data_IF_185908191620
#
_entry.id   IF_185908191620
#
_cell.length_a   1.000
_cell.length_b   1.000
_cell.length_c   1.000
_cell.angle_alpha   90.00
_cell.angle_beta   90.00
_cell.angle_gamma   90.00
#
_symmetry.space_group_name_H-M   'P 1'
#
loop_
_entity.id
_entity.type
_entity.pdbx_description
1 polymer ?
#
# COMPACT_ATOMS: atom_id res chain seq x y z
N UNK A 1 8.25 16.47 -3.75
CA UNK A 1 9.44 15.84 -3.60
C UNK A 1 9.45 15.03 -2.35
N UNK A 2 10.47 14.11 -2.58
CA UNK A 2 11.46 12.89 -1.82
C UNK A 2 12.15 13.68 -0.76
N UNK A 3 12.13 12.99 0.56
CA UNK A 3 13.20 13.09 1.42
C UNK A 3 13.42 12.00 2.39
N UNK A 4 14.97 11.64 2.27
CA UNK A 4 15.36 10.76 3.01
C UNK A 4 15.90 11.01 4.48
N UNK A 5 15.01 10.33 5.49
CA UNK A 5 15.98 10.32 6.64
C UNK A 5 17.19 9.98 7.01
N UNK A 6 18.16 10.88 7.39
CA UNK A 6 19.42 10.18 8.00
C UNK A 6 19.35 9.00 8.51
N UNK A 7 18.51 9.23 9.90
CA UNK A 7 18.65 8.39 10.84
C UNK A 7 18.58 6.79 10.63
N UNK A 8 17.14 6.47 9.66
CA UNK A 8 16.99 5.48 9.38
C UNK A 8 16.78 4.79 7.83
N UNK A 9 16.83 5.94 6.90
CA UNK A 9 17.21 5.94 5.54
C UNK A 9 16.10 5.64 4.94
N UNK A 10 14.62 6.19 5.46
CA UNK A 10 13.20 5.79 5.10
C UNK A 10 13.10 7.17 4.23
N UNK A 11 12.34 6.73 3.27
CA UNK A 11 12.05 7.87 2.23
C UNK A 11 10.07 8.28 2.35
N UNK A 12 10.07 9.67 2.25
CA UNK A 12 8.80 10.15 2.34
C UNK A 12 8.75 11.24 1.20
N UNK A 13 7.25 11.52 1.00
CA UNK A 13 6.95 12.40 0.14
C UNK A 13 6.87 13.94 0.71
N UNK A 14 6.96 15.12 0.13
CA UNK A 14 6.18 15.84 0.75
C UNK A 14 6.99 17.05 -0.09
N UNK A 15 6.23 18.25 0.25
CA UNK A 15 6.68 19.68 -0.39
C UNK A 15 8.04 19.83 0.93
N UNK A 16 7.68 19.75 2.02
CA UNK A 16 8.97 20.12 2.96
C UNK A 16 8.93 18.77 3.64
N UNK A 17 10.61 18.94 4.36
CA UNK A 17 10.90 17.68 5.09
C UNK A 17 9.39 17.50 6.44
N UNK A 18 9.29 16.13 7.05
CA UNK A 18 8.39 16.02 7.82
C UNK A 18 8.98 17.01 9.55
N UNK A 19 7.80 16.64 10.12
CA UNK A 19 8.21 17.38 11.76
C UNK A 19 9.17 16.07 12.17
N UNK A 20 9.09 15.25 12.29
CA UNK A 20 9.52 14.22 12.96
C UNK A 20 9.80 13.11 11.93
N UNK A 21 10.36 12.49 12.35
CA UNK A 21 10.45 10.80 11.62
C UNK A 21 9.37 10.38 11.95
N UNK A 22 8.48 9.28 11.00
CA UNK A 22 7.37 8.28 11.51
C UNK A 22 8.08 7.40 12.25
N UNK A 23 9.42 6.95 11.79
CA UNK A 23 9.73 5.59 12.02
C UNK A 23 10.72 5.90 13.42
N UNK A 24 11.74 7.13 13.54
CA UNK A 24 12.31 6.99 13.86
C UNK A 24 12.80 8.13 15.22
N UNK A 25 12.10 9.36 14.91
CA UNK A 25 11.66 10.09 15.37
C UNK A 25 12.49 11.59 14.85
N UNK A 26 13.48 11.36 14.38
CA UNK A 26 14.59 12.15 14.08
C UNK A 26 14.09 13.87 13.69
N UNK A 27 14.73 14.24 14.01
CA UNK A 27 14.27 16.29 13.13
C UNK A 27 14.41 16.40 12.34
N UNK A 28 13.74 17.68 11.85
CA UNK A 28 14.04 17.83 10.13
C UNK A 28 14.90 18.20 9.10
N UNK A 29 16.00 18.64 10.50
CA UNK A 29 17.34 18.84 9.71
C UNK A 29 17.83 17.95 9.54
N UNK A 30 17.41 16.43 9.87
CA UNK A 30 18.45 14.90 9.36
C UNK A 30 17.39 14.72 8.41
N UNK A 31 17.07 14.99 7.48
CA UNK A 31 16.28 14.82 6.29
C UNK A 31 17.24 15.25 5.22
N UNK A 32 17.34 14.37 4.26
CA UNK A 32 18.05 15.16 2.44
C UNK A 32 16.94 14.86 1.78
N UNK A 33 16.66 16.32 0.70
CA UNK A 33 15.70 15.87 -0.16
C UNK A 33 16.66 14.95 -1.44
N UNK A 34 15.88 14.35 -2.03
CA UNK A 34 16.22 13.03 -2.60
C UNK A 34 15.88 13.49 -4.42
N UNK A 35 16.92 14.10 -5.08
CA UNK A 35 16.38 14.37 -6.49
C UNK A 35 16.44 13.24 -7.50
N UNK A 36 17.12 12.20 -7.56
CA UNK A 36 16.82 10.44 -7.82
C UNK A 36 17.08 9.62 -6.94
N UNK A 37 16.13 8.51 -7.06
CA UNK A 37 16.55 7.26 -6.72
C UNK A 37 16.80 6.55 -7.58
N UNK A 38 18.32 5.46 -7.41
CA UNK A 38 18.66 4.76 -8.00
C UNK A 38 17.91 3.57 -8.16
N UNK A 39 17.68 3.17 -9.86
CA UNK A 39 17.02 2.20 -9.96
C UNK A 39 17.13 0.42 -9.86
N UNK A 40 16.68 -0.04 -8.98
CA UNK A 40 16.44 -1.57 -8.36
C UNK A 40 16.35 -2.50 -9.72
N UNK A 41 15.82 -1.96 -10.59
CA UNK A 41 15.08 -2.62 -11.99
C UNK A 41 16.18 -4.45 -12.32
N UNK A 42 15.93 -4.90 -12.06
CA UNK A 42 16.39 -6.56 -12.50
C UNK A 42 17.38 -6.86 -11.42
N UNK A 43 17.48 -6.61 -10.36
CA UNK A 43 18.28 -6.38 -9.07
C UNK A 43 17.49 -7.60 -8.10
N UNK A 44 18.44 -8.37 -7.59
CA UNK A 44 18.02 -9.19 -6.33
C UNK A 44 17.35 -8.14 -5.61
N UNK A 45 17.85 -6.67 -5.01
CA UNK A 45 17.23 -5.80 -4.14
C UNK A 45 15.43 -5.73 -4.62
N UNK A 46 15.54 -5.43 -5.87
CA UNK A 46 14.20 -5.28 -5.99
C UNK A 46 13.32 -6.26 -5.53
N UNK A 47 13.57 -7.70 -6.14
CA UNK A 47 12.74 -8.88 -5.00
C UNK A 47 12.75 -8.76 -3.63
N UNK A 48 13.63 -8.29 -3.24
CA UNK A 48 13.95 -8.05 -2.01
C UNK A 48 13.09 -6.80 -1.27
N UNK A 49 13.33 -6.05 -2.05
CA UNK A 49 11.76 -4.75 -1.71
C UNK A 49 10.24 -5.11 -2.15
N UNK A 50 10.18 -6.10 -3.16
CA UNK A 50 8.81 -6.64 -3.34
C UNK A 50 8.23 -7.42 -2.39
N UNK A 51 9.30 -8.03 -1.58
CA UNK A 51 8.65 -8.97 -0.22
C UNK A 51 8.61 -7.98 0.83
N UNK A 52 10.03 -7.63 0.84
CA UNK A 52 9.60 -6.21 2.34
C UNK A 52 8.55 -5.78 2.14
N UNK A 53 8.07 -4.84 1.08
CA UNK A 53 6.30 -4.12 0.62
C UNK A 53 5.31 -5.25 1.14
N UNK A 54 5.49 -6.27 0.56
CA UNK A 54 3.85 -7.32 0.43
C UNK A 54 4.21 -7.61 2.22
N UNK A 55 5.08 -8.15 2.92
CA UNK A 55 4.82 -8.09 4.30
C UNK A 55 4.73 -6.98 5.04
N UNK A 56 5.23 -5.95 5.09
CA UNK A 56 5.00 -4.94 6.03
C UNK A 56 3.11 -4.52 5.45
N UNK A 57 2.74 -4.87 4.08
CA UNK A 57 1.41 -4.67 3.72
C UNK A 57 0.62 -5.44 4.50
N UNK A 58 0.90 -6.22 4.52
CA UNK A 58 0.45 -7.78 5.66
C UNK A 58 0.09 -8.00 6.74
N UNK A 59 1.38 -7.39 7.44
CA UNK A 59 2.07 -6.68 8.93
C UNK A 59 0.85 -5.93 9.12
N UNK A 60 0.46 -4.15 8.40
CA UNK A 60 -0.31 -3.74 8.83
C UNK A 60 -1.84 -3.90 9.02
N UNK A 61 -1.98 -4.78 7.74
CA UNK A 61 -3.33 -4.88 7.92
C UNK A 61 -4.20 -5.93 9.17
N UNK A 62 -2.99 -6.95 9.27
CA UNK A 62 -2.94 -8.11 10.24
C UNK A 62 -3.56 -7.02 11.65
N UNK A 63 -2.38 -6.03 12.33
CA UNK A 63 -2.36 -5.54 13.12
C UNK A 63 -3.75 -4.22 13.19
N UNK A 64 -4.34 -3.73 12.09
CA UNK A 64 -5.37 -3.29 12.18
C UNK A 64 -6.34 -4.48 12.65
N UNK A 65 -7.00 -5.45 12.11
CA UNK A 65 -7.64 -6.11 12.94
C UNK A 65 -7.47 -6.60 14.14
N UNK A 66 -6.23 -6.91 14.28
CA UNK A 66 -5.97 -7.51 15.63
C UNK A 66 -6.27 -6.47 16.84
N UNK A 67 -6.11 -5.17 16.31
CA UNK A 67 -6.51 -4.08 17.25
C UNK A 67 -7.76 -3.83 17.38
N UNK A 68 -9.13 -4.42 16.63
CA UNK A 68 -10.29 -4.65 16.86
C UNK A 68 -10.63 -6.33 17.77
N UNK A 69 -9.86 -6.97 17.93
CA UNK A 69 -9.67 -8.33 18.71
C UNK A 69 -9.19 -7.82 19.98
N UNK A 70 -8.11 -7.20 20.14
CA UNK A 70 -7.74 -7.06 21.63
C UNK A 70 -8.48 -6.03 22.23
N UNK A 71 -9.39 -4.74 21.56
CA UNK A 71 -10.72 -3.86 22.24
C UNK A 71 -11.36 -4.80 22.10
N UNK A 72 -12.13 -6.00 21.52
CA UNK A 72 -13.31 -6.84 22.22
C UNK A 72 -12.70 -7.50 23.37
N UNK A 73 -11.55 -7.55 23.52
CA UNK A 73 -11.16 -8.50 24.57
C UNK A 73 -10.78 -7.44 26.10
N UNK A 74 -11.03 -6.48 25.84
CA UNK A 74 -11.06 -5.16 26.96
C UNK A 74 -9.60 -4.90 27.01
N UNK A 75 -8.37 -5.40 26.37
CA UNK A 75 -7.41 -5.58 26.33
C UNK A 75 -7.00 -4.32 25.83
N UNK A 76 -6.71 -2.78 26.89
CA UNK A 76 -5.96 -1.74 25.92
C UNK A 76 -4.51 -1.77 25.64
N UNK A 77 -3.63 -2.39 26.03
CA UNK A 77 -2.10 -2.45 25.75
C UNK A 77 -2.25 -3.10 24.55
N UNK A 78 -2.74 -4.03 24.49
CA UNK A 78 -2.66 -4.85 23.26
C UNK A 78 -3.58 -4.03 22.18
N UNK A 79 -4.40 -3.13 22.24
CA UNK A 79 -4.99 -2.15 21.48
C UNK A 79 -4.36 -0.97 21.08
N UNK A 80 -4.04 -1.01 21.62
CA UNK A 80 -2.55 0.35 21.37
C UNK A 80 -1.52 0.06 20.59
N UNK A 81 -0.80 -1.17 21.20
CA UNK A 81 0.59 -1.46 20.53
C UNK A 81 0.15 -1.80 18.79
N UNK A 82 -0.57 -2.80 18.84
CA UNK A 82 -0.95 -3.09 17.72
C UNK A 82 -1.44 -1.94 16.75
N UNK A 83 -1.82 -1.28 17.04
CA UNK A 83 -2.26 0.44 16.47
C UNK A 83 -1.13 0.94 15.88
N UNK A 84 -0.45 0.95 16.67
CA UNK A 84 0.67 2.14 16.69
C UNK A 84 1.55 1.59 15.98
N UNK A 85 1.93 0.05 15.71
CA UNK A 85 2.78 -0.69 15.03
C UNK A 85 1.89 -0.72 13.53
N UNK A 86 0.89 -0.42 13.71
CA UNK A 86 -0.03 -0.79 12.20
C UNK A 86 0.52 0.97 11.41
N UNK A 87 0.82 1.85 11.98
CA UNK A 87 0.94 2.99 11.18
C UNK A 87 2.67 3.04 11.09
N UNK A 88 3.34 2.24 11.71
CA UNK A 88 4.97 2.16 11.53
C UNK A 88 4.83 1.27 10.42
N UNK A 89 4.36 0.31 10.36
CA UNK A 89 4.42 -0.63 8.84
C UNK A 89 3.62 -0.31 7.73
N UNK A 90 3.15 1.25 8.27
CA UNK A 90 2.48 2.14 7.12
C UNK A 90 3.53 2.33 6.32
N UNK A 91 4.30 3.07 7.14
CA UNK A 91 5.94 4.17 7.06
C UNK A 91 6.88 3.22 5.95
N UNK A 92 7.05 2.01 6.76
CA UNK A 92 8.19 1.24 6.19
C UNK A 92 7.53 0.54 4.54
N UNK A 93 6.31 0.49 4.18
CA UNK A 93 5.72 0.37 3.09
C UNK A 93 6.08 0.84 2.01
N UNK A 94 5.11 2.11 2.41
CA UNK A 94 5.29 3.54 1.50
C UNK A 94 7.03 3.49 1.12
N UNK A 95 7.88 3.27 2.12
CA UNK A 95 9.33 4.06 2.08
C UNK A 95 9.74 2.49 1.23
N UNK A 96 9.59 1.64 0.90
CA UNK A 96 9.82 0.05 -0.39
C UNK A 96 8.73 0.95 -1.05
N UNK A 97 7.90 1.15 -1.43
CA UNK A 97 7.10 1.44 -2.35
C UNK A 97 7.69 2.30 -3.46
N UNK A 98 8.04 3.39 -2.81
CA UNK A 98 9.07 4.47 -3.20
C UNK A 98 9.97 4.39 -4.28
N UNK A 99 11.19 2.79 -3.38
CA UNK A 99 11.91 3.08 -4.33
C UNK A 99 11.66 1.55 -5.50
N UNK A 100 10.34 0.98 -5.24
CA UNK A 100 10.27 0.16 -6.50
C UNK A 100 9.61 1.51 -7.54
N UNK A 101 9.03 2.04 -7.18
CA UNK A 101 8.43 3.42 -8.23
C UNK A 101 9.73 3.81 -8.98
N UNK A 102 11.01 4.23 -8.49
CA UNK A 102 12.26 4.86 -8.48
C UNK A 102 12.00 6.37 -8.62
N UNK A 103 10.83 6.53 -7.47
CA UNK A 103 10.65 8.19 -6.98
C UNK A 103 9.00 8.89 -6.86
N UNK A 104 8.59 9.82 -6.95
CA UNK A 104 7.77 10.21 -6.89
C UNK A 104 7.13 10.33 -7.98
N UNK A 105 5.63 9.60 -8.12
CA UNK A 105 5.05 9.55 -9.69
C UNK A 105 4.07 10.49 -10.15
N UNK A 106 3.66 10.51 -11.37
CA UNK A 106 2.30 11.33 -11.17
C UNK A 106 1.50 11.22 -11.18
N UNK A 107 0.38 12.08 -10.79
CA UNK A 107 -1.71 11.34 -10.40
C UNK A 107 -2.16 10.54 -11.63
N UNK A 108 -1.57 11.63 -13.13
CA UNK A 108 -2.60 10.41 -14.07
C UNK A 108 -1.67 9.25 -14.07
N UNK A 109 -0.48 8.99 -14.05
CA UNK A 109 -0.12 7.34 -14.11
C UNK A 109 -0.20 6.74 -13.02
N UNK A 110 -0.77 7.18 -11.89
CA UNK A 110 -0.52 6.30 -10.42
C UNK A 110 -2.74 6.19 -10.63
N UNK A 111 -3.29 6.94 -11.23
CA UNK A 111 -4.55 6.51 -12.02
C UNK A 111 -4.59 5.32 -12.93
N UNK A 112 -3.81 5.90 -14.05
CA UNK A 112 -3.81 4.62 -14.74
C UNK A 112 -3.30 3.13 -14.73
N UNK A 113 -1.95 3.31 -13.75
CA UNK A 113 -2.30 1.93 -12.93
C UNK A 113 -3.40 1.30 -12.12
N UNK A 114 -3.84 2.25 -11.66
CA UNK A 114 -4.90 1.62 -10.44
C UNK A 114 -6.03 1.09 -11.62
N UNK A 115 -6.56 1.67 -12.77
CA UNK A 115 -7.45 1.21 -12.90
C UNK A 115 -7.00 -0.21 -13.76
N UNK A 116 -5.29 -0.23 -14.28
CA UNK A 116 -5.05 -2.25 -15.01
C UNK A 116 -5.40 -2.76 -13.72
N UNK A 117 -4.61 -2.25 -12.16
CA UNK A 117 -5.11 -3.57 -11.18
C UNK A 117 -6.41 -3.86 -11.23
N UNK A 118 -7.17 -2.76 -10.73
CA UNK A 118 -8.70 -2.87 -10.30
C UNK A 118 -9.31 -3.89 -11.66
N UNK A 119 -9.00 -3.47 -13.04
CA UNK A 119 -9.84 -4.40 -14.27
C UNK A 119 -9.18 -5.26 -13.60
N UNK A 120 -7.89 -5.88 -13.87
CA UNK A 120 -7.39 -7.22 -13.68
C UNK A 120 -7.83 -7.91 -12.82
N UNK A 121 -8.28 -7.32 -11.19
CA UNK A 121 -8.78 -8.33 -10.03
C UNK A 121 -10.21 -8.51 -10.28
N UNK A 122 -11.19 -7.25 -10.81
CA UNK A 122 -12.23 -7.61 -11.19
C UNK A 122 -12.94 -8.77 -12.42
N UNK A 123 -11.68 -8.68 -13.47
CA UNK A 123 -12.33 -9.37 -14.46
C UNK A 123 -11.40 -10.83 -14.75
N UNK A 124 -10.41 -10.93 -13.74
CA UNK A 124 -9.67 -11.96 -13.88
C UNK A 124 -9.47 -12.89 -12.69
N UNK A 125 -8.88 -11.72 -11.54
CA UNK A 125 -8.56 -12.91 -10.54
C UNK A 125 -9.70 -13.14 -9.34
N UNK A 126 -10.55 -12.64 -9.10
CA UNK A 126 -11.45 -12.58 -8.40
C UNK A 126 -12.95 -13.65 -9.02
N UNK A 127 -12.65 -13.52 -10.42
CA UNK A 127 -14.05 -14.43 -10.92
C UNK A 127 -13.33 -16.06 -11.08
N UNK A 128 -11.91 -16.08 -11.10
CA UNK A 128 -11.13 -17.53 -10.86
C UNK A 128 -11.26 -18.13 -9.94
N UNK A 129 -10.73 -16.77 -8.83
CA UNK A 129 -10.85 -17.69 -7.15
C UNK A 129 -12.28 -17.78 -6.54
N UNK A 130 -13.51 -17.15 -7.46
CA UNK A 130 -14.29 -17.67 -6.82
C UNK A 130 -15.05 -19.16 -7.56
N UNK A 131 -14.33 -18.97 -8.77
CA UNK A 131 -14.88 -20.37 -9.92
C UNK A 131 -14.21 -21.62 -8.86
N UNK A 132 -12.93 -21.36 -8.32
CA UNK A 132 -11.72 -22.22 -7.95
C UNK A 132 -12.67 -22.31 -5.91
N UNK A 133 -12.86 -21.94 -5.25
CA UNK A 133 -13.33 -21.73 -4.09
C UNK A 133 -15.02 -22.62 -4.29
N UNK A 134 -15.71 -22.48 -5.45
CA UNK A 134 -16.97 -23.61 -5.47
C UNK A 134 -16.49 -25.02 -5.77
N UNK A 135 -15.67 -24.90 -6.71
CA UNK A 135 -15.14 -26.19 -6.80
C UNK A 135 -14.53 -27.01 -5.72
N UNK A 136 -13.97 -26.63 -4.74
CA UNK A 136 -13.76 -26.86 -3.27
C UNK A 136 -14.37 -26.68 -1.77
N UNK A 137 -15.94 -26.47 -2.84
CA UNK A 137 -16.48 -26.38 -1.35
C UNK A 137 -17.25 -25.46 -0.83
N UNK A 138 -16.74 -24.51 -1.32
CA UNK A 138 -16.18 -23.36 -0.27
C UNK A 138 -16.90 -21.72 -0.29
N UNK A 139 -18.27 -21.92 -0.89
CA UNK A 139 -19.39 -21.42 -1.30
C UNK A 139 -19.37 -19.90 -0.33
N UNK A 140 -19.54 -19.57 0.60
CA UNK A 140 -19.31 -18.27 1.64
C UNK A 140 -18.01 -17.86 1.11
N UNK A 141 -16.60 -18.41 0.57
CA UNK A 141 -15.49 -17.71 0.30
C UNK A 141 -15.78 -17.17 -1.35
N UNK A 142 -16.31 -18.42 -2.34
CA UNK A 142 -16.48 -18.29 -3.40
C UNK A 142 -17.57 -16.46 -3.68
N UNK A 143 -18.65 -16.58 -2.44
CA UNK A 143 -19.94 -15.72 -2.79
C UNK A 143 -18.85 -14.24 -2.33
N UNK A 144 -17.66 -14.17 -1.51
CA UNK A 144 -16.89 -13.24 -1.10
C UNK A 144 -16.28 -12.29 -2.27
N UNK A 145 -15.78 -13.96 -2.93
CA UNK A 145 -14.80 -12.92 -4.65
C UNK A 145 -15.71 -12.58 -5.82
N UNK A 146 -17.17 -13.49 -6.05
CA UNK A 146 -18.02 -12.91 -6.52
C UNK A 146 -18.55 -10.96 -6.29
N UNK A 147 -18.77 -11.10 -5.09
CA UNK A 147 -18.76 -10.15 -4.76
C UNK A 147 -17.49 -8.92 -5.28
N UNK A 148 -16.52 -9.02 -4.53
CA UNK A 148 -15.25 -8.63 -4.68
C UNK A 148 -14.77 -8.19 -6.45
N UNK A 149 -15.05 -9.15 -6.91
CA UNK A 149 -15.24 -8.77 -8.57
C UNK A 149 -16.23 -7.85 -8.94
N UNK A 150 -17.26 -7.58 -8.62
CA UNK A 150 -18.34 -6.12 -8.99
C UNK A 150 -17.89 -5.16 -8.45
N UNK A 151 -17.54 -5.11 -7.05
CA UNK A 151 -16.52 -3.89 -6.41
C UNK A 151 -15.29 -3.39 -6.97
N UNK A 152 -14.55 -4.19 -7.24
CA UNK A 152 -13.03 -3.54 -7.77
C UNK A 152 -13.31 -3.02 -9.72
N UNK A 153 -14.40 -3.89 -10.04
CA UNK A 153 -14.59 -3.23 -10.98
C UNK A 153 -15.57 -1.83 -11.28
N UNK A 154 -16.39 -0.87 -9.67
CA UNK A 154 -16.92 0.09 -10.09
C UNK A 154 -15.46 0.93 -9.32
N UNK A 155 -14.93 0.20 -8.44
CA UNK A 155 -13.56 1.05 -8.51
C UNK A 155 -12.53 1.71 -9.67
N UNK A 156 -12.50 0.72 -10.75
CA UNK A 156 -11.73 1.38 -12.55
C UNK A 156 -12.96 1.86 -12.82
N UNK A 157 -13.82 2.23 -12.72
CA UNK A 157 -14.66 3.04 -13.46
C UNK A 157 -14.89 4.15 -12.57
N UNK A 158 -14.52 4.31 -11.45
CA UNK A 158 -14.36 5.79 -10.89
C UNK A 158 -12.91 6.35 -10.68
N UNK A 159 -11.77 5.63 -10.48
CA UNK A 159 -10.89 5.96 -11.18
C UNK A 159 -10.93 6.93 -12.85
N UNK A 160 -11.06 5.41 -13.76
CA UNK A 160 -11.35 6.15 -15.16
C UNK A 160 -12.12 7.47 -15.31
N UNK A 161 -12.61 7.32 -14.55
CA UNK A 161 -13.94 9.22 -14.89
C UNK A 161 -13.01 10.20 -14.24
N UNK A 162 -12.28 10.11 -13.24
CA UNK A 162 -11.62 10.84 -12.37
C UNK A 162 -10.16 10.97 -13.89
N UNK A 163 -9.65 9.99 -13.92
CA UNK A 163 -8.60 10.22 -15.25
C UNK A 163 -8.89 10.94 -16.16
N UNK A 164 -10.25 10.39 -17.17
CA UNK A 164 -11.48 11.37 -18.30
C UNK A 164 -10.76 12.55 -17.83
N UNK A 165 -12.15 13.39 -16.56
CA UNK A 165 -11.78 14.85 -16.34
C UNK A 165 -10.43 15.83 -16.60
N UNK A 166 -9.77 15.00 -15.88
CA UNK A 166 -8.32 15.73 -15.37
C UNK A 166 -7.43 15.53 -17.41
N UNK A 167 -7.47 14.79 -17.60
CA UNK A 167 -7.09 14.71 -19.37
C UNK A 167 -7.99 16.09 -19.99
N UNK A 168 -9.12 15.97 -19.84
CA UNK A 168 -9.67 17.41 -20.64
C UNK A 168 -9.79 18.40 -20.00
N UNK A 169 -8.87 18.60 -18.57
CA UNK A 169 -8.76 19.93 -18.09
C UNK A 169 -7.47 20.73 -18.36
#
# INVERSE_FOLDING_TARGET
MIWRCKGCGMLTVGMNPPEDCAVCETKPKEFVKVDQIESVQGTETEKNLRKAFSGESQANRRYLLFTQMARLEGNKEAEEMFLNFSYEETWHALSHLLYLLGGATKTLDNLRESIEGETYESEKMYKGFSRKAKEEGLDNIALIFDWLSRVEGEHALYFKKLLDKMEQS
#
